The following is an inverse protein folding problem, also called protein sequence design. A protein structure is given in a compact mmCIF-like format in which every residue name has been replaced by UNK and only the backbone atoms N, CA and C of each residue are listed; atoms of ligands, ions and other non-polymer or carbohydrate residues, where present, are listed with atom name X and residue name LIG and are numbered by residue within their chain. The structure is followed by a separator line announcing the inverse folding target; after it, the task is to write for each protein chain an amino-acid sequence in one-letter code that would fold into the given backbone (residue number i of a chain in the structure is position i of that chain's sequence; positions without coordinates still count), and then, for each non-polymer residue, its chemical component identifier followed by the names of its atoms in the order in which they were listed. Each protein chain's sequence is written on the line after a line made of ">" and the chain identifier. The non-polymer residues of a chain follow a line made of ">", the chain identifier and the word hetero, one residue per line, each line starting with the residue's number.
data_IF_019934930599
#
_entry.id   IF_019934930599
#
_cell.length_a   1.000
_cell.length_b   1.000
_cell.length_c   1.000
_cell.angle_alpha   90.00
_cell.angle_beta   90.00
_cell.angle_gamma   90.00
#
_symmetry.space_group_name_H-M   'P 1'
#
loop_
_entity.id
_entity.type
_entity.pdbx_description
1 polymer ?
#
# COMPACT_ATOMS: atom_id res chain seq x y z
N UNK A 1 -33.66 -37.73 -22.22
CA UNK A 1 -33.95 -35.94 -21.66
C UNK A 1 -33.39 -35.68 -20.50
N UNK A 2 -31.89 -35.55 -20.44
CA UNK A 2 -31.03 -34.85 -20.02
C UNK A 2 -31.42 -33.43 -19.81
N UNK A 3 -31.79 -32.65 -18.78
CA UNK A 3 -31.97 -31.35 -19.27
C UNK A 3 -30.12 -30.96 -18.41
N UNK A 4 -29.29 -30.06 -19.60
CA UNK A 4 -28.23 -29.51 -18.67
C UNK A 4 -28.20 -28.52 -17.83
N UNK A 5 -28.30 -28.67 -16.80
CA UNK A 5 -28.17 -27.41 -16.05
C UNK A 5 -27.53 -26.37 -16.28
N UNK A 6 -27.51 -25.56 -16.83
CA UNK A 6 -26.86 -24.54 -16.87
C UNK A 6 -26.56 -23.46 -15.92
N UNK A 7 -25.13 -23.84 -15.23
CA UNK A 7 -25.17 -23.11 -14.04
C UNK A 7 -25.37 -21.18 -14.29
N UNK A 8 -26.26 -20.99 -14.27
CA UNK A 8 -26.77 -19.53 -14.50
C UNK A 8 -26.26 -18.72 -12.97
N UNK A 9 -24.98 -18.59 -12.66
CA UNK A 9 -24.58 -17.83 -11.69
C UNK A 9 -24.17 -16.54 -12.86
N UNK A 10 -24.40 -15.16 -12.51
CA UNK A 10 -24.12 -14.29 -13.39
C UNK A 10 -22.87 -14.01 -13.55
N UNK A 11 -21.94 -13.36 -14.46
CA UNK A 11 -20.69 -13.25 -14.46
C UNK A 11 -20.17 -12.46 -13.01
N UNK A 12 -18.76 -12.15 -12.43
CA UNK A 12 -18.55 -11.99 -11.88
C UNK A 12 -18.18 -9.81 -11.62
N UNK A 13 -19.00 -9.33 -11.15
CA UNK A 13 -19.02 -7.51 -11.40
C UNK A 13 -17.61 -7.13 -11.78
N UNK A 14 -17.80 -6.19 -12.85
CA UNK A 14 -16.91 -5.40 -13.64
C UNK A 14 -16.69 -3.96 -12.68
N UNK A 15 -15.92 -3.62 -11.93
CA UNK A 15 -16.00 -2.36 -11.06
C UNK A 15 -15.11 -1.36 -11.72
N UNK A 16 -15.44 -0.34 -12.49
CA UNK A 16 -13.64 0.55 -12.94
C UNK A 16 -14.25 1.86 -12.18
N UNK A 17 -13.18 2.49 -11.46
CA UNK A 17 -13.06 3.51 -10.74
C UNK A 17 -14.41 4.19 -9.62
N UNK A 18 -15.28 3.89 -10.00
CA UNK A 18 -16.64 4.34 -9.43
C UNK A 18 -17.69 3.18 -8.71
N UNK A 19 -17.74 2.72 -7.80
CA UNK A 19 -18.76 1.75 -7.59
C UNK A 19 -18.86 0.96 -6.13
N UNK A 20 -19.68 -0.27 -5.54
CA UNK A 20 -19.69 -0.47 -4.25
C UNK A 20 -19.17 -2.14 -4.39
N UNK A 21 -18.21 -2.25 -2.86
CA UNK A 21 -17.05 -3.04 -3.32
C UNK A 21 -17.46 -4.01 -1.67
N UNK A 22 -18.59 -5.20 -2.23
CA UNK A 22 -19.09 -5.95 -0.21
C UNK A 22 -18.57 -6.83 -0.08
N UNK A 23 -17.98 -7.66 -1.23
CA UNK A 23 -16.59 -8.83 -0.72
C UNK A 23 -15.70 -8.45 -0.39
N UNK A 24 -15.60 -9.00 0.91
CA UNK A 24 -14.34 -9.12 1.94
C UNK A 24 -13.29 -9.17 1.58
N UNK A 25 -12.61 -10.04 0.21
CA UNK A 25 -11.29 -10.34 -0.49
C UNK A 25 -11.55 -9.18 -1.39
N UNK A 26 -12.08 -8.64 -2.26
CA UNK A 26 -11.58 -8.10 -3.36
C UNK A 26 -11.60 -6.32 -2.50
N UNK A 27 -12.28 -6.00 -0.99
CA UNK A 27 -11.72 -5.11 -0.37
C UNK A 27 -10.46 -4.91 0.46
N UNK A 28 -9.93 -6.20 0.72
CA UNK A 28 -8.77 -5.95 1.01
C UNK A 28 -8.06 -5.92 -0.24
N UNK A 29 -7.94 -6.56 -1.24
CA UNK A 29 -6.95 -6.57 -2.64
C UNK A 29 -7.01 -5.10 -2.76
N UNK A 30 -7.99 -4.55 -3.06
CA UNK A 30 -7.72 -2.84 -3.34
C UNK A 30 -7.50 -1.99 -2.29
N UNK A 31 -7.67 -2.42 -1.21
CA UNK A 31 -7.19 -1.65 0.44
C UNK A 31 -5.53 -1.77 0.34
N UNK A 32 -4.96 -3.20 0.24
CA UNK A 32 -3.61 -3.63 0.37
C UNK A 32 -2.96 -3.03 -0.99
N UNK A 33 -3.49 -2.25 -2.27
CA UNK A 33 -2.73 -1.43 -3.38
C UNK A 33 -2.88 -0.32 -2.40
N UNK A 34 -2.76 0.22 -1.77
CA UNK A 34 -2.75 1.38 -0.77
C UNK A 34 -1.66 1.29 0.15
N UNK A 35 -0.44 2.65 0.22
CA UNK A 35 0.41 2.66 0.69
C UNK A 35 0.22 3.50 1.52
N UNK A 36 0.83 5.06 1.76
CA UNK A 36 0.50 6.05 2.31
C UNK A 36 -1.19 6.71 2.20
N UNK A 37 -1.65 6.97 2.84
CA UNK A 37 -3.07 8.09 3.08
C UNK A 37 -3.16 9.14 3.85
N UNK A 38 -4.26 10.19 3.47
CA UNK A 38 -5.04 10.95 4.29
C UNK A 38 -6.16 10.22 4.69
N UNK A 39 -6.07 10.20 5.60
CA UNK A 39 -7.49 9.53 6.25
C UNK A 39 -8.63 10.41 6.67
N UNK A 40 -9.71 10.61 6.85
CA UNK A 40 -10.97 11.17 7.39
C UNK A 40 -11.73 10.25 7.82
N UNK A 41 -11.83 10.20 9.23
CA UNK A 41 -12.84 9.46 9.95
C UNK A 41 -13.80 10.29 10.33
N UNK A 42 -14.92 10.22 10.17
CA UNK A 42 -16.20 10.81 10.51
C UNK A 42 -17.12 9.75 11.65
N UNK A 43 -18.01 10.55 12.32
CA UNK A 43 -19.29 9.71 12.92
C UNK A 43 -20.43 10.55 13.03
N UNK A 44 -21.38 9.92 12.39
CA UNK A 44 -22.38 10.97 12.32
C UNK A 44 -22.58 11.86 11.76
N UNK A 45 -22.21 11.80 10.31
CA UNK A 45 -21.29 13.27 9.49
C UNK A 45 -20.63 14.05 10.03
N UNK A 46 -20.52 13.79 11.28
CA UNK A 46 -19.07 14.95 11.62
C UNK A 46 -18.19 14.16 11.65
N UNK A 47 -16.68 14.89 11.58
CA UNK A 47 -15.00 14.70 11.17
C UNK A 47 -15.04 14.84 12.40
N UNK A 48 -14.39 13.45 13.43
CA UNK A 48 -14.05 13.54 14.52
C UNK A 48 -12.05 13.56 14.77
N UNK A 49 -11.91 12.60 13.20
CA UNK A 49 -10.57 13.00 13.06
C UNK A 49 -9.62 13.08 12.07
N UNK A 50 -8.56 13.49 11.15
CA UNK A 50 -7.91 13.37 10.05
C UNK A 50 -6.61 12.97 9.96
N UNK A 51 -5.85 13.23 9.51
CA UNK A 51 -4.45 13.13 8.99
C UNK A 51 -3.60 12.15 8.15
N UNK A 52 -2.45 12.54 8.35
CA UNK A 52 -1.77 11.27 7.35
C UNK A 52 -1.37 10.24 8.16
N UNK A 53 -1.04 8.61 7.07
CA UNK A 53 -0.50 7.41 8.13
C UNK A 53 -0.79 6.61 6.93
N UNK A 54 0.27 5.77 7.00
CA UNK A 54 0.80 4.63 6.33
C UNK A 54 -0.22 3.15 6.77
N UNK A 55 -0.66 2.86 5.74
CA UNK A 55 -1.64 1.27 5.66
C UNK A 55 -0.79 0.29 5.85
N UNK A 56 -0.76 -0.27 7.26
CA UNK A 56 0.88 -1.25 7.74
C UNK A 56 0.11 -2.53 7.03
N UNK A 57 -1.27 -3.13 7.48
CA UNK A 57 -2.08 -4.04 7.13
C UNK A 57 -3.29 -4.09 7.04
N UNK A 58 -4.02 -5.18 6.10
CA UNK A 58 -5.32 -5.08 5.61
C UNK A 58 -5.69 -6.79 6.24
N UNK A 59 -6.34 -6.97 6.73
CA UNK A 59 -6.79 -8.31 7.52
C UNK A 59 -8.39 -8.46 7.11
N UNK A 60 -8.87 -9.61 7.61
CA UNK A 60 -9.95 -10.37 7.71
C UNK A 60 -10.58 -10.64 8.59
N UNK A 61 -10.66 -10.51 9.71
CA UNK A 61 -10.77 -11.39 11.48
C UNK A 61 -12.06 -10.18 12.34
N UNK A 62 -13.07 -11.24 11.93
CA UNK A 62 -14.13 -10.73 12.94
C UNK A 62 -13.93 -10.84 14.36
N UNK A 63 -12.49 -10.90 15.10
CA UNK A 63 -12.37 -10.91 16.21
C UNK A 63 -11.62 -9.64 16.48
N UNK A 64 -11.03 -9.18 15.50
CA UNK A 64 -9.71 -8.28 15.50
C UNK A 64 -10.41 -6.62 15.38
N UNK A 65 -9.28 -5.76 15.95
CA UNK A 65 -10.31 -4.21 15.26
C UNK A 65 -9.55 -3.51 14.32
N UNK A 66 -10.55 -2.42 13.69
CA UNK A 66 -9.70 -1.82 12.80
C UNK A 66 -8.86 -0.63 13.93
N UNK A 67 -7.36 -0.31 13.51
CA UNK A 67 -6.93 0.38 14.36
C UNK A 67 -6.14 1.79 13.61
N UNK A 68 -6.00 2.76 14.50
CA UNK A 68 -5.42 4.03 13.21
C UNK A 68 -4.84 5.08 14.51
N UNK A 69 -3.50 4.77 14.50
CA UNK A 69 -2.29 5.30 15.87
C UNK A 69 -1.51 5.82 15.48
N UNK A 70 -0.52 6.94 15.79
CA UNK A 70 0.71 6.90 15.45
C UNK A 70 1.08 6.90 14.05
N UNK A 71 -0.07 7.76 13.32
CA UNK A 71 0.02 7.23 11.87
C UNK A 71 -0.25 5.58 11.47
N UNK A 72 -0.10 4.73 12.22
CA UNK A 72 -0.17 3.75 11.30
C UNK A 72 -1.38 3.19 11.46
N UNK A 73 -1.90 2.59 10.39
CA UNK A 73 -3.25 2.18 9.99
C UNK A 73 -3.24 0.37 9.71
N UNK A 74 -4.23 -0.05 10.85
CA UNK A 74 -4.42 -1.89 11.06
C UNK A 74 -5.75 -1.80 10.26
N UNK A 75 -6.23 -1.76 8.87
CA UNK A 75 -7.66 -2.23 8.92
C UNK A 75 -8.29 -3.73 8.73
N UNK A 76 -9.38 -3.51 9.56
CA UNK A 76 -9.94 -4.78 9.45
C UNK A 76 -11.38 -5.09 8.46
N UNK A 77 -11.31 -5.21 7.04
CA UNK A 77 -12.46 -4.82 6.54
C UNK A 77 -14.18 -5.72 6.90
N UNK A 78 -12.96 -6.53 7.89
CA UNK A 78 -14.93 -7.06 8.79
C UNK A 78 -15.03 -5.85 9.63
N UNK A 79 -14.98 -4.97 10.01
CA UNK A 79 -15.51 -3.73 10.45
C UNK A 79 -16.17 -2.70 9.91
N UNK A 80 -16.20 -3.05 8.53
CA UNK A 80 -17.10 -2.08 7.51
C UNK A 80 -18.02 -3.22 6.63
N UNK A 81 -18.97 -2.29 6.37
CA UNK A 81 -20.42 -3.15 5.83
C UNK A 81 -19.49 -3.08 4.13
N UNK A 82 -19.36 -2.49 3.68
CA UNK A 82 -18.64 -2.21 2.20
C UNK A 82 -17.90 -1.04 2.18
N UNK A 83 -17.29 -0.98 1.06
CA UNK A 83 -16.01 -0.09 0.66
C UNK A 83 -16.68 0.68 -1.05
N UNK A 84 -17.13 2.06 -0.80
CA UNK A 84 -17.51 2.36 -1.68
C UNK A 84 -16.14 3.68 -2.55
N UNK A 85 -15.86 3.73 -3.73
CA UNK A 85 -15.23 3.89 -4.77
C UNK A 85 -15.97 4.88 -5.91
N UNK A 86 -15.49 6.09 -5.95
CA UNK A 86 -15.54 7.23 -6.44
C UNK A 86 -14.09 8.04 -7.10
N UNK A 87 -14.63 8.65 -7.52
CA UNK A 87 -13.05 9.95 -8.18
C UNK A 87 -13.83 11.41 -7.19
N UNK A 88 -12.62 12.41 -6.85
CA UNK A 88 -13.00 13.73 -6.18
C UNK A 88 -13.05 14.28 -7.69
N UNK A 89 -13.07 15.30 -7.87
CA UNK A 89 -13.28 16.47 -8.66
C UNK A 89 -11.97 16.81 -9.45
N UNK A 90 -10.94 16.15 -8.72
CA UNK A 90 -9.63 16.42 -9.42
C UNK A 90 -9.00 15.52 -10.27
N UNK A 91 -9.87 14.71 -10.09
CA UNK A 91 -9.85 12.83 -10.55
C UNK A 91 -9.11 11.85 -10.00
N UNK A 92 -8.64 12.36 -8.70
CA UNK A 92 -8.21 11.24 -7.52
C UNK A 92 -9.17 10.23 -6.71
N UNK A 93 -8.71 8.72 -6.58
CA UNK A 93 -9.62 7.82 -6.10
C UNK A 93 -9.42 8.08 -4.71
N UNK A 94 -10.97 8.08 -4.26
CA UNK A 94 -11.22 8.22 -3.00
C UNK A 94 -11.91 6.66 -1.90
N UNK A 95 -11.34 6.13 -1.50
CA UNK A 95 -11.70 5.08 -1.00
C UNK A 95 -12.56 5.48 0.14
N UNK A 96 -14.12 5.09 0.54
CA UNK A 96 -14.85 5.11 1.44
C UNK A 96 -15.30 3.89 2.37
N UNK A 97 -14.40 3.36 3.43
CA UNK A 97 -15.12 2.43 3.98
C UNK A 97 -16.25 2.94 4.99
N UNK A 98 -17.37 2.17 5.20
CA UNK A 98 -18.78 2.57 5.48
C UNK A 98 -19.02 1.36 6.63
N UNK A 99 -19.58 2.14 7.72
CA UNK A 99 -20.65 1.06 8.57
C UNK A 99 -21.54 1.76 9.34
N UNK A 100 -22.58 2.12 8.91
CA UNK A 100 -23.98 2.42 9.45
C UNK A 100 -23.95 3.64 9.38
N UNK A 101 -23.31 4.65 10.41
CA UNK A 101 -22.86 6.02 10.67
C UNK A 101 -21.52 6.19 10.76
N UNK A 102 -20.97 5.76 10.79
CA UNK A 102 -19.15 5.97 11.06
C UNK A 102 -18.56 5.55 9.04
N UNK A 103 -17.86 6.45 8.82
CA UNK A 103 -17.14 6.63 7.88
C UNK A 103 -15.58 6.60 7.99
N UNK A 104 -15.12 5.99 6.79
CA UNK A 104 -13.46 6.04 7.33
C UNK A 104 -13.34 6.57 5.47
N UNK A 105 -12.94 7.62 5.32
CA UNK A 105 -12.36 7.61 3.63
C UNK A 105 -10.92 7.22 3.88
N UNK A 106 -10.18 7.10 2.59
CA UNK A 106 -8.89 7.16 2.32
C UNK A 106 -8.73 7.38 0.94
N UNK A 107 -7.74 8.75 1.19
CA UNK A 107 -6.85 9.41 0.00
C UNK A 107 -5.92 8.91 0.07
N UNK A 108 -5.67 8.81 -1.29
CA UNK A 108 -4.04 7.94 -1.25
C UNK A 108 -3.33 9.05 -1.46
N UNK A 109 -2.37 8.79 -1.12
CA UNK A 109 -0.96 10.63 -0.99
C UNK A 109 0.02 9.16 -1.97
N UNK A 110 -0.13 10.21 -3.30
CA UNK A 110 1.07 9.99 -3.98
C UNK A 110 1.54 8.90 -3.78
N UNK A 111 2.00 7.58 -4.15
CA UNK A 111 2.57 6.79 -4.78
C UNK A 111 2.34 5.22 -4.97
N UNK A 112 2.41 4.35 -6.48
CA UNK A 112 2.92 2.88 -6.51
C UNK A 112 1.75 3.16 -7.95
N UNK A 113 1.75 3.78 -9.20
CA UNK A 113 1.31 3.16 -10.67
C UNK A 113 2.49 4.20 -11.55
N UNK A 114 3.49 5.57 -10.91
CA UNK A 114 4.03 5.89 -11.77
C UNK A 114 5.43 5.33 -11.14
N UNK A 115 6.17 4.22 -11.81
CA UNK A 115 7.16 3.97 -11.67
C UNK A 115 8.12 4.17 -12.58
N UNK A 116 8.87 5.11 -12.97
CA UNK A 116 10.44 5.15 -13.45
C UNK A 116 11.57 5.13 -12.41
N UNK A 117 11.02 5.24 -11.14
CA UNK A 117 12.03 5.83 -9.64
C UNK A 117 11.61 4.75 -8.54
N UNK A 118 12.23 3.78 -8.98
CA UNK A 118 13.02 3.33 -7.87
C UNK A 118 14.59 3.58 -8.24
N UNK A 119 14.38 5.14 -8.06
CA UNK A 119 15.65 5.81 -8.17
C UNK A 119 15.55 5.60 -6.39
N UNK A 120 15.76 4.65 -5.67
CA UNK A 120 16.61 4.99 -4.51
C UNK A 120 18.35 5.47 -5.12
N UNK A 121 18.18 6.54 -4.33
CA UNK A 121 19.33 7.41 -4.45
C UNK A 121 20.66 6.38 -3.83
N UNK A 122 20.73 6.08 -4.23
CA UNK A 122 21.82 5.43 -4.11
C UNK A 122 23.33 5.88 -4.93
N UNK A 123 23.85 6.61 -4.38
CA UNK A 123 24.57 7.39 -5.69
C UNK A 123 25.47 5.96 -5.69
N UNK A 124 25.53 5.81 -7.14
CA UNK A 124 26.68 4.73 -7.58
C UNK A 124 27.95 5.46 -7.55
N UNK A 125 27.98 6.53 -7.67
CA UNK A 125 29.36 6.81 -7.87
C UNK A 125 29.81 6.91 -6.47
N UNK A 126 29.08 7.40 -5.54
CA UNK A 126 29.86 6.41 -3.85
C UNK A 126 29.84 5.17 -3.77
N UNK A 127 29.42 4.68 -3.91
CA UNK A 127 29.44 3.20 -3.88
C UNK A 127 30.76 2.52 -5.19
N UNK A 128 30.71 2.84 -5.97
CA UNK A 128 31.65 2.99 -6.72
C UNK A 128 33.50 2.91 -5.74
N UNK A 129 33.30 4.84 -5.62
CA UNK A 129 34.58 5.30 -5.52
C UNK A 129 34.66 4.30 -3.97
N UNK A 130 33.91 3.74 -2.84
CA UNK A 130 34.27 2.91 -1.87
C UNK A 130 34.44 1.33 -2.37
N UNK A 131 34.51 1.30 -3.74
CA UNK A 131 34.88 -0.41 -3.88
C UNK A 131 36.26 -0.02 -4.51
N UNK A 132 36.43 1.16 -5.13
CA UNK A 132 37.83 1.52 -5.38
C UNK A 132 38.84 1.56 -4.10
N UNK A 133 38.54 2.42 -3.53
CA UNK A 133 39.51 2.60 -2.17
C UNK A 133 39.61 1.38 -1.39
N UNK A 134 38.70 0.09 -1.54
CA UNK A 134 38.82 -0.59 -0.90
C UNK A 134 39.53 -2.14 -1.81
N UNK A 135 39.36 -1.76 -2.99
CA UNK A 135 40.46 -2.79 -3.48
C UNK A 135 41.76 -2.16 -3.42
N UNK A 136 42.38 -0.69 -3.97
CA UNK A 136 43.59 -0.32 -3.57
C UNK A 136 43.79 -0.40 -2.82
N UNK A 137 43.37 -0.04 -1.43
CA UNK A 137 44.17 -0.25 -0.04
C UNK A 137 44.06 -1.47 0.02
N UNK A 138 43.86 -2.62 -0.76
CA UNK A 138 44.55 -4.12 -0.30
C UNK A 138 45.63 -4.61 -1.23
N UNK A 139 45.69 -3.85 -2.67
CA UNK A 139 46.88 -4.12 -3.48
C UNK A 139 48.12 -2.92 -2.97
N UNK A 140 47.57 -2.15 -2.05
CA UNK A 140 49.02 -1.41 -1.32
C UNK A 140 49.76 -2.00 -0.26
N UNK A 141 48.57 -3.04 0.48
CA UNK A 141 49.31 -4.08 1.03
C UNK A 141 50.25 -5.32 0.98
N UNK A 142 50.26 -5.49 -0.01
CA UNK A 142 50.92 -6.53 -1.30
C UNK A 142 52.26 -6.51 -1.77
N UNK A 143 52.77 -5.06 -1.46
CA UNK A 143 53.74 -4.50 -2.82
C UNK A 143 54.79 -4.06 -1.73
N UNK A 144 54.73 -4.47 -0.08
CA UNK A 144 55.66 -3.93 1.21
C UNK A 144 56.41 -5.27 1.29
N UNK A 145 56.38 -6.19 0.55
CA UNK A 145 56.86 -7.05 1.26
C UNK A 145 58.10 -7.82 0.46
N UNK A 146 58.62 -7.32 -0.60
CA UNK A 146 59.78 -7.97 -1.76
C UNK A 146 60.82 -7.06 -1.73
N UNK A 147 61.54 -6.29 -0.95
CA UNK A 147 62.76 -5.37 -0.85
C UNK A 147 63.57 -5.13 0.50
N UNK A 148 63.96 -6.12 0.66
CA UNK A 148 64.97 -6.78 1.98
C UNK A 148 65.60 -8.15 1.26
N UNK A 149 66.21 -8.21 0.39
CA UNK A 149 67.06 -9.70 0.49
C UNK A 149 68.79 -9.06 0.51
N UNK A 150 69.50 -9.53 1.72
CA UNK A 150 70.72 -9.14 1.84
C UNK A 150 71.68 -9.28 0.27
#
# INVERSE_FOLDING_TARGET
>A
MSHDRIPHSPPAPCIVDTGIVVNKDDMRRLLNSLSRVYYIHSLDGSVHNQGEGCILEVFADPAQSTLIANGALYLNVQSFDYLHLYLLEDGESCFELVQDNRRLQLLPQSNCLADPQMETDFDVDSLEAMVAQVLSAKWDVQFDDEDCAF
#
